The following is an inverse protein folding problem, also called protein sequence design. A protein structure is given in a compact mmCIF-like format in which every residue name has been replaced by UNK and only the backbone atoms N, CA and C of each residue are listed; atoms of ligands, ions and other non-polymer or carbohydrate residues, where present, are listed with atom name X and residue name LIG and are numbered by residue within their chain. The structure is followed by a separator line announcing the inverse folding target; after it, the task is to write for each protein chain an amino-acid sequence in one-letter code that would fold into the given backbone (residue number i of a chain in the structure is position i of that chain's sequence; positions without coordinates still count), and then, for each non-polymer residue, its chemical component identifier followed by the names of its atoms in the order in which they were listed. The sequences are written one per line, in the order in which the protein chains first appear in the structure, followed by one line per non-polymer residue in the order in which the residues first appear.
data_IF_869768171174
#
_entry.id   IF_869768171174
#
_cell.length_a   1.000
_cell.length_b   1.000
_cell.length_c   1.000
_cell.angle_alpha   90.00
_cell.angle_beta   90.00
_cell.angle_gamma   90.00
#
_symmetry.space_group_name_H-M   'P 1'
#
loop_
_entity.id
_entity.type
_entity.pdbx_description
1 polymer ?
#
# COMPACT_ATOMS: atom_id res chain seq x y z
N UNK A 1 6.90 15.04 -3.16
CA UNK A 1 7.39 13.55 -3.16
C UNK A 1 8.21 13.66 -4.47
N UNK A 2 9.52 13.50 -4.54
CA UNK A 2 10.34 13.45 -5.67
C UNK A 2 11.20 12.24 -5.34
N UNK A 3 11.62 11.57 -4.08
CA UNK A 3 12.34 10.23 -4.26
C UNK A 3 11.58 8.98 -3.72
N UNK A 4 12.23 7.92 -4.11
CA UNK A 4 11.70 6.40 -3.92
C UNK A 4 11.24 6.31 -2.55
N UNK A 5 12.15 6.66 -1.29
CA UNK A 5 11.97 6.77 -0.27
C UNK A 5 10.21 7.44 0.27
N UNK A 6 9.91 8.57 -0.04
CA UNK A 6 8.93 9.68 -0.20
C UNK A 6 7.65 8.32 -0.03
N UNK A 7 7.76 7.45 -0.67
CA UNK A 7 6.57 6.85 -1.70
C UNK A 7 6.45 5.84 -0.63
N UNK A 8 7.58 5.19 0.14
CA UNK A 8 7.43 3.80 1.08
C UNK A 8 6.61 4.64 2.06
N UNK A 9 7.39 5.46 2.45
CA UNK A 9 6.76 6.69 3.90
C UNK A 9 5.35 6.74 4.27
N UNK A 10 4.73 7.50 3.13
CA UNK A 10 3.61 7.60 2.95
C UNK A 10 3.01 6.06 2.44
N UNK A 11 3.49 4.99 2.20
CA UNK A 11 2.88 3.93 2.08
C UNK A 11 2.24 2.90 3.23
N UNK A 12 3.04 3.33 4.24
CA UNK A 12 2.85 2.91 5.61
C UNK A 12 1.79 3.48 5.97
N UNK A 13 2.02 5.02 6.51
CA UNK A 13 0.81 5.90 6.73
C UNK A 13 -0.57 5.41 6.50
N UNK A 14 -0.23 5.22 4.78
CA UNK A 14 -1.56 4.51 4.75
C UNK A 14 -2.11 3.30 4.92
N UNK A 15 -1.14 2.58 4.64
CA UNK A 15 -1.80 1.08 5.09
C UNK A 15 -1.92 0.96 6.37
N UNK A 16 -1.48 1.72 7.28
CA UNK A 16 -1.53 1.98 8.64
C UNK A 16 -2.96 2.52 9.33
N UNK A 17 -3.44 3.80 8.28
CA UNK A 17 -4.86 4.28 8.97
C UNK A 17 -5.62 3.40 7.99
N UNK A 18 -5.45 2.43 6.95
CA UNK A 18 -6.41 1.22 6.28
C UNK A 18 -7.13 0.51 7.64
N UNK A 19 -5.64 0.40 8.17
CA UNK A 19 -5.99 -1.14 9.39
C UNK A 19 -6.13 -0.34 10.62
N UNK A 20 -6.10 0.86 10.99
CA UNK A 20 -6.78 1.31 12.05
C UNK A 20 -8.17 1.37 12.01
N UNK A 21 -8.96 1.96 10.58
CA UNK A 21 -10.35 2.10 10.23
C UNK A 21 -11.03 0.09 10.03
N UNK A 22 -10.04 -0.68 10.13
CA UNK A 22 -10.15 -2.05 9.20
C UNK A 22 -12.08 -2.36 9.56
N UNK A 23 -12.31 -2.27 10.74
CA UNK A 23 -13.89 -2.32 11.30
C UNK A 23 -14.62 -1.75 10.25
N UNK A 24 -14.39 -0.68 10.01
CA UNK A 24 -15.39 -0.11 8.64
C UNK A 24 -15.46 -0.84 7.28
N UNK A 25 -14.18 -1.48 6.86
CA UNK A 25 -13.97 -2.23 5.51
C UNK A 25 -14.80 -3.23 5.88
N UNK A 26 -15.03 -4.11 6.99
CA UNK A 26 -15.58 -5.45 7.49
C UNK A 26 -17.06 -5.26 7.13
N UNK A 27 -17.35 -4.23 7.79
CA UNK A 27 -19.34 -4.17 7.94
C UNK A 27 -19.65 -3.10 6.67
N UNK A 28 -18.70 -2.81 5.58
CA UNK A 28 -19.18 -1.87 4.59
C UNK A 28 -20.56 -1.89 3.90
N UNK A 29 -20.64 -3.22 3.53
CA UNK A 29 -21.79 -3.36 2.91
C UNK A 29 -23.17 -2.77 3.58
N UNK A 30 -23.43 -3.30 5.04
CA UNK A 30 -24.30 -2.91 6.01
C UNK A 30 -24.57 -1.21 6.00
N UNK A 31 -23.27 -0.85 6.55
CA UNK A 31 -22.84 0.85 6.33
C UNK A 31 -23.44 1.18 5.33
N UNK A 32 -23.31 0.88 4.20
CA UNK A 32 -23.39 1.58 2.89
C UNK A 32 -24.74 1.43 2.37
N UNK A 33 -25.88 0.68 2.92
CA UNK A 33 -27.10 0.40 2.95
C UNK A 33 -28.22 1.27 3.69
N UNK A 34 -27.51 1.65 4.73
CA UNK A 34 -28.06 2.63 5.71
C UNK A 34 -27.95 3.83 5.10
N UNK A 35 -26.41 4.39 4.97
CA UNK A 35 -26.14 5.99 4.78
C UNK A 35 -25.28 6.27 3.07
N UNK A 36 -26.70 6.24 2.13
CA UNK A 36 -26.17 6.40 0.82
C UNK A 36 -25.35 7.62 0.51
N UNK A 37 -24.90 8.96 1.43
CA UNK A 37 -24.32 9.65 1.48
C UNK A 37 -22.70 9.50 1.98
N UNK A 38 -22.37 8.69 2.60
CA UNK A 38 -21.36 7.87 3.26
C UNK A 38 -20.79 6.81 2.22
N UNK A 39 -21.56 6.44 1.51
CA UNK A 39 -21.21 5.18 0.41
C UNK A 39 -20.82 6.13 -0.73
N UNK A 40 -21.04 7.30 -0.90
CA UNK A 40 -20.20 7.92 -2.46
C UNK A 40 -19.33 9.17 -1.85
N UNK A 41 -18.99 9.14 -0.19
CA UNK A 41 -17.95 9.49 -0.37
C UNK A 41 -16.98 8.98 -0.46
N UNK A 42 -17.11 7.84 0.34
CA UNK A 42 -16.32 6.94 0.61
C UNK A 42 -15.65 6.39 -0.84
N UNK A 43 -16.85 5.98 -1.67
CA UNK A 43 -16.37 5.51 -3.30
C UNK A 43 -15.40 6.78 -3.88
N UNK A 44 -15.82 8.01 -3.58
CA UNK A 44 -14.42 9.22 -4.42
C UNK A 44 -13.31 9.06 -3.33
N UNK A 45 -13.58 8.46 -2.34
CA UNK A 45 -12.11 8.66 -1.58
C UNK A 45 -10.91 7.48 -1.63
N UNK A 46 -11.78 6.19 -2.32
CA UNK A 46 -11.02 5.11 -2.90
C UNK A 46 -10.89 5.22 -4.33
N UNK A 47 -11.27 6.17 -5.18
CA UNK A 47 -10.86 6.32 -6.82
C UNK A 47 -9.81 7.33 -5.88
N UNK A 48 -9.43 7.97 -5.46
CA UNK A 48 -8.68 9.30 -4.86
C UNK A 48 -7.12 8.43 -4.51
N UNK A 49 -7.25 7.21 -3.85
CA UNK A 49 -6.07 6.73 -3.42
C UNK A 49 -5.95 5.65 -4.57
N UNK A 50 -6.76 5.11 -5.50
CA UNK A 50 -5.93 4.54 -7.14
C UNK A 50 -5.59 5.43 -7.84
N UNK A 51 -6.44 6.76 -8.01
CA UNK A 51 -5.64 8.00 -8.70
C UNK A 51 -4.25 7.95 -7.99
N UNK A 52 -4.02 8.06 -6.73
CA UNK A 52 -2.58 7.99 -6.28
C UNK A 52 -1.48 7.18 -6.30
N UNK A 53 -2.07 6.02 -6.44
CA UNK A 53 -1.12 5.16 -6.58
C UNK A 53 -1.02 4.82 -7.60
N UNK A 54 -1.66 4.95 -8.72
CA UNK A 54 -1.00 5.20 -10.31
C UNK A 54 -0.05 6.58 -10.87
N UNK A 55 -0.71 7.71 -9.85
CA UNK A 55 0.86 8.37 -9.81
C UNK A 55 2.22 8.61 -9.67
N UNK A 56 1.93 7.52 -8.19
CA UNK A 56 3.36 7.36 -7.35
C UNK A 56 3.95 6.11 -8.76
N UNK A 57 3.52 5.36 -9.37
CA UNK A 57 3.99 4.23 -10.05
C UNK A 57 4.63 5.18 -11.68
N UNK A 58 3.37 6.09 -12.57
CA UNK A 58 3.69 6.48 -13.36
C UNK A 58 5.10 7.71 -13.26
N UNK A 59 5.31 8.03 -11.99
CA UNK A 59 6.43 9.04 -11.40
C UNK A 59 7.91 8.19 -11.10
N UNK A 60 7.08 7.24 -10.78
CA UNK A 60 8.82 6.06 -10.47
C UNK A 60 9.18 5.49 -11.78
N UNK A 61 7.83 5.26 -12.85
CA UNK A 61 8.67 4.54 -14.19
C UNK A 61 9.32 6.02 -14.79
N UNK A 62 8.47 6.96 -15.02
CA UNK A 62 9.31 8.68 -15.69
C UNK A 62 10.66 8.45 -14.78
N UNK A 63 11.11 8.23 -13.73
CA UNK A 63 12.43 8.21 -13.00
C UNK A 63 13.40 7.29 -13.35
N UNK A 64 12.50 6.69 -13.84
CA UNK A 64 13.67 4.80 -14.14
C UNK A 64 13.85 3.91 -13.26
N UNK A 65 13.15 4.34 -11.88
CA UNK A 65 13.58 3.59 -10.62
C UNK A 65 12.75 2.06 -11.21
N UNK A 66 11.39 2.20 -11.95
CA UNK A 66 10.44 1.01 -12.19
C UNK A 66 10.39 0.53 -13.64
N UNK A 67 9.92 -0.76 -14.47
CA UNK A 67 9.83 -0.55 -15.86
C UNK A 67 8.46 -1.20 -15.81
N UNK A 68 7.30 -0.34 -16.61
CA UNK A 68 5.70 -1.04 -16.57
C UNK A 68 5.35 -0.46 -17.65
N UNK A 69 4.33 -0.90 -18.42
CA UNK A 69 3.42 -0.21 -19.15
C UNK A 69 2.37 0.34 -18.55
N UNK A 70 1.65 1.01 -19.21
CA UNK A 70 0.70 1.90 -18.68
C UNK A 70 -0.33 0.75 -17.96
N UNK A 71 -0.50 0.12 -18.88
CA UNK A 71 -1.84 -1.36 -18.10
C UNK A 71 -1.16 -1.73 -17.02
N UNK A 72 -0.47 -2.15 -17.02
CA UNK A 72 0.48 -2.31 -15.85
C UNK A 72 0.58 -1.90 -14.64
N UNK A 73 0.70 -0.39 -14.84
CA UNK A 73 1.05 1.17 -13.69
C UNK A 73 -0.85 0.68 -12.97
N UNK A 74 -1.73 0.79 -13.98
CA UNK A 74 -2.97 1.18 -13.91
C UNK A 74 -3.58 -0.38 -12.79
N UNK A 75 -3.39 -1.54 -13.22
CA UNK A 75 -3.47 -2.80 -13.04
C UNK A 75 -3.05 -2.92 -11.48
N UNK A 76 -1.42 -2.29 -11.32
CA UNK A 76 -0.88 -2.62 -10.30
C UNK A 76 -1.28 -1.60 -9.20
N UNK A 77 -2.12 -0.51 -9.55
CA UNK A 77 -2.45 0.54 -8.81
C UNK A 77 -3.77 -0.17 -7.84
N UNK A 78 -4.58 -0.95 -8.66
CA UNK A 78 -5.52 -1.04 -7.85
C UNK A 78 -5.18 -2.38 -7.37
N UNK A 79 -4.67 -3.39 -7.52
CA UNK A 79 -3.85 -4.23 -6.51
C UNK A 79 -3.08 -3.75 -5.18
N UNK A 80 -2.61 -2.47 -5.00
CA UNK A 80 -2.25 -1.93 -3.64
C UNK A 80 -3.64 -1.85 -3.19
N UNK A 81 -4.23 -1.21 -3.74
CA UNK A 81 -5.72 -0.82 -2.98
C UNK A 81 -6.34 -2.34 -2.56
N UNK A 82 -6.57 -2.66 -3.42
CA UNK A 82 -7.11 -4.34 -2.76
C UNK A 82 -6.13 -4.72 -1.93
N UNK A 83 -5.15 -5.06 -1.48
CA UNK A 83 -4.39 -5.44 -1.00
C UNK A 83 -4.33 -5.06 0.19
N UNK A 84 -4.30 -3.50 0.55
CA UNK A 84 -4.50 -2.43 1.57
C UNK A 84 -6.28 -2.48 2.67
N UNK A 85 -6.96 -2.73 1.33
CA UNK A 85 -8.16 -2.67 1.86
C UNK A 85 -8.94 -3.77 2.24
N UNK A 86 -8.30 -4.93 1.91
CA UNK A 86 -8.92 -6.60 2.28
C UNK A 86 -7.62 -7.08 2.61
N UNK A 87 -6.35 -6.36 3.48
CA UNK A 87 -5.60 -7.19 3.77
C UNK A 87 -6.38 -8.56 4.85
N UNK A 88 -6.56 -10.01 4.63
CA UNK A 88 -7.07 -10.74 5.76
C UNK A 88 -5.96 -11.32 6.46
N UNK A 89 -5.47 -10.39 7.19
CA UNK A 89 -4.68 -10.41 8.48
C UNK A 89 -4.90 -11.75 9.11
N UNK A 90 -4.86 -12.75 9.86
CA UNK A 90 -5.36 -13.38 10.46
C UNK A 90 -5.16 -12.83 11.80
N UNK A 91 -3.99 -12.51 11.85
CA UNK A 91 -3.71 -11.83 13.23
C UNK A 91 -4.82 -10.48 13.74
N UNK A 92 -5.68 -10.13 12.98
CA UNK A 92 -6.68 -9.05 13.12
C UNK A 92 -8.49 -9.56 13.37
N UNK A 93 -8.41 -10.97 14.05
CA UNK A 93 -8.76 -12.40 14.72
C UNK A 93 -8.35 -12.65 16.20
N UNK A 94 -7.45 -12.18 16.47
CA UNK A 94 -6.77 -11.83 18.00
C UNK A 94 -6.62 -10.86 18.25
N UNK A 95 -6.86 -11.14 20.06
CA UNK A 95 -7.20 -9.90 20.77
C UNK A 95 -6.17 -8.77 21.15
N UNK A 96 -4.92 -9.27 21.08
CA UNK A 96 -3.90 -8.94 21.21
C UNK A 96 -2.86 -8.47 19.73
N UNK A 97 -3.35 -7.78 18.70
CA UNK A 97 -2.94 -7.85 17.39
C UNK A 97 -1.98 -6.99 17.53
N UNK A 98 -1.10 -7.02 16.97
CA UNK A 98 -0.02 -5.43 16.65
C UNK A 98 0.09 -5.19 15.05
N UNK A 99 -0.73 -4.11 15.42
CA UNK A 99 -1.36 -3.09 14.88
C UNK A 99 0.20 -2.71 13.69
N UNK A 100 1.13 -2.70 14.60
CA UNK A 100 2.88 -2.01 13.32
C UNK A 100 3.15 -3.14 12.45
N UNK A 101 3.01 -4.69 13.66
CA UNK A 101 3.55 -5.46 12.47
C UNK A 101 2.79 -6.10 10.88
N UNK A 102 1.00 -5.81 11.38
CA UNK A 102 0.62 -6.38 10.54
C UNK A 102 0.52 -5.33 8.72
N UNK A 103 0.65 -3.69 9.19
CA UNK A 103 0.76 -2.69 8.65
C UNK A 103 2.04 -2.75 7.83
N UNK A 104 3.40 -3.40 8.66
CA UNK A 104 4.80 -4.04 8.19
C UNK A 104 4.59 -4.50 7.34
N UNK A 105 4.15 -6.19 7.26
CA UNK A 105 3.44 -6.69 6.54
C UNK A 105 3.39 -6.95 5.13
N UNK A 106 2.26 -5.88 5.08
CA UNK A 106 1.44 -5.73 4.12
C UNK A 106 2.00 -4.80 3.26
N UNK A 107 2.89 -3.66 4.05
CA UNK A 107 3.64 -2.81 3.01
C UNK A 107 4.91 -3.85 2.24
N UNK A 108 5.13 -4.79 3.04
CA UNK A 108 6.23 -5.71 2.55
C UNK A 108 5.51 -6.16 1.59
N UNK A 109 4.42 -6.66 1.26
CA UNK A 109 3.56 -7.50 0.24
C UNK A 109 3.38 -6.62 -0.93
N UNK A 110 3.33 -5.75 -0.43
CA UNK A 110 3.31 -4.63 -1.94
C UNK A 110 4.84 -4.47 -2.31
N UNK A 111 5.44 -4.25 -2.08
CA UNK A 111 6.86 -4.09 -2.05
C UNK A 111 7.34 -5.30 -3.09
N UNK A 112 7.05 -6.36 -2.59
CA UNK A 112 7.33 -7.52 -3.28
C UNK A 112 6.49 -7.56 -4.72
N UNK A 113 5.47 -7.40 -4.55
CA UNK A 113 4.83 -6.93 -5.95
C UNK A 113 5.37 -6.16 -6.86
N UNK A 114 5.59 -5.27 -6.57
CA UNK A 114 6.25 -4.30 -7.36
C UNK A 114 7.79 -4.22 -7.95
N UNK A 115 8.40 -5.13 -6.68
CA UNK A 115 10.23 -5.53 -7.25
C UNK A 115 10.44 -6.37 -8.60
N UNK A 116 9.42 -6.89 -8.91
CA UNK A 116 9.82 -7.67 -10.18
C UNK A 116 9.84 -6.96 -11.47
N UNK A 117 9.51 -5.33 -10.78
CA UNK A 117 9.80 -4.40 -12.20
C UNK A 117 11.02 -3.22 -12.14
N UNK A 118 11.51 -3.30 -10.85
CA UNK A 118 12.41 -2.38 -10.56
C UNK A 118 13.51 -2.84 -11.54
N UNK A 119 14.38 -1.35 -11.70
CA UNK A 119 15.53 -1.39 -12.41
C UNK A 119 16.32 -2.12 -11.65
N UNK A 120 17.70 -2.27 -12.29
CA UNK A 120 18.97 -3.28 -11.35
C UNK A 120 19.45 -2.72 -10.83
N UNK A 121 19.32 -1.02 -10.47
CA UNK A 121 19.94 0.34 -10.07
C UNK A 121 18.95 -0.09 -8.96
N UNK A 122 18.03 0.21 -8.87
CA UNK A 122 16.71 0.14 -8.01
C UNK A 122 16.54 -1.08 -7.07
N UNK A 123 16.95 -2.47 -7.92
CA UNK A 123 17.19 -3.71 -6.68
C UNK A 123 17.87 -3.98 -6.30
N UNK A 124 19.55 -3.32 -6.42
CA UNK A 124 20.41 -2.95 -5.52
C UNK A 124 20.27 -2.32 -4.35
N UNK A 125 19.42 -1.26 -4.10
CA UNK A 125 19.40 -0.50 -3.38
C UNK A 125 18.11 -0.70 -2.14
N UNK A 126 16.90 -1.74 -2.79
CA UNK A 126 16.48 -2.65 -2.33
C UNK A 126 16.55 -3.34 -1.72
N UNK A 127 17.64 -4.44 -1.87
CA UNK A 127 18.17 -5.50 -1.41
C UNK A 127 18.81 -5.19 -0.43
N UNK A 128 19.79 -4.18 -0.74
CA UNK A 128 20.65 -3.19 0.24
C UNK A 128 19.76 -2.93 1.57
N UNK A 129 19.14 -1.99 1.50
CA UNK A 129 17.98 -2.18 2.32
C UNK A 129 17.28 -3.19 3.06
N UNK A 130 16.82 -3.46 2.31
CA UNK A 130 16.06 -5.58 3.28
C UNK A 130 16.67 -6.03 3.86
N UNK A 131 18.54 -6.48 2.99
CA UNK A 131 19.38 -7.04 3.85
C UNK A 131 20.02 -6.18 4.93
N UNK A 132 20.28 -5.14 4.74
CA UNK A 132 21.03 -4.49 6.32
C UNK A 132 19.57 -4.78 7.50
N UNK A 133 18.38 -4.31 6.88
CA UNK A 133 17.54 -4.35 8.17
C UNK A 133 16.58 -5.43 7.97
N UNK A 134 16.86 -6.78 7.84
CA UNK A 134 15.66 -7.68 8.10
C UNK A 134 14.41 -7.89 8.93
N UNK A 135 14.80 -7.08 10.23
CA UNK A 135 13.77 -6.18 11.42
C UNK A 135 13.18 -5.26 11.22
N UNK A 136 14.09 -4.50 10.65
CA UNK A 136 13.82 -2.73 10.89
C UNK A 136 13.85 -2.46 9.34
N UNK A 137 13.31 -3.38 8.65
CA UNK A 137 12.91 -2.62 6.67
C UNK A 137 11.55 -1.68 6.97
N UNK A 138 10.99 -1.82 7.97
CA UNK A 138 9.77 -1.59 8.43
C UNK A 138 9.83 -0.64 9.93
N UNK A 139 10.81 0.12 9.91
CA UNK A 139 11.63 0.89 11.19
C UNK A 139 11.83 2.35 10.28
N UNK A 140 12.24 2.39 8.76
CA UNK A 140 12.37 3.08 7.85
C UNK A 140 11.58 3.73 7.32
N UNK A 141 10.10 2.59 7.88
CA UNK A 141 9.05 3.96 8.02
C UNK A 141 7.86 4.38 8.74
N UNK A 142 8.80 4.62 9.89
CA UNK A 142 7.96 5.34 11.33
C UNK A 142 8.59 6.71 11.47
#
# INVERSE_FOLDING_TARGET
VQAFEDYWAYLNVYVGLIQQYSFFYRDMKVIFDENKLLKRRFMRLVHNHHSFFLKMLTSLNESSEIKMTEAQQSSMADTICLIATNSLDTQLAEEDYDLKEITQRIVMRIIMLIEPYFSNESKEKYLHEVELNPVEATSLFS
#
